data_IF_300155176395
#
_entry.id   IF_300155176395
#
_cell.length_a   1.000
_cell.length_b   1.000
_cell.length_c   1.000
_cell.angle_alpha   90.00
_cell.angle_beta   90.00
_cell.angle_gamma   90.00
#
_symmetry.space_group_name_H-M   'P 1'
#
loop_
_entity.id
_entity.type
_entity.pdbx_description
1 polymer ?
#
# COMPACT_ATOMS: atom_id res chain seq x y z
N UNK A 1 -28.46 -25.95 -6.62
CA UNK A 1 -27.61 -24.70 -7.00
C UNK A 1 -26.79 -23.74 -6.21
N UNK A 2 -25.38 -23.89 -5.52
CA UNK A 2 -24.43 -23.54 -4.87
C UNK A 2 -24.93 -21.65 -5.33
N UNK A 3 -24.87 -20.69 -4.36
CA UNK A 3 -24.31 -19.28 -4.90
C UNK A 3 -23.11 -19.07 -4.90
N UNK A 4 -22.77 -18.66 -5.95
CA UNK A 4 -21.12 -18.14 -5.75
C UNK A 4 -21.46 -16.69 -5.16
N UNK A 5 -20.96 -16.63 -3.74
CA UNK A 5 -20.16 -15.25 -3.05
C UNK A 5 -19.26 -14.50 -4.05
N UNK A 6 -19.61 -13.54 -4.25
CA UNK A 6 -18.68 -12.60 -4.66
C UNK A 6 -16.70 -12.83 -3.99
N UNK A 7 -15.95 -13.18 -4.83
CA UNK A 7 -14.92 -13.35 -3.95
C UNK A 7 -14.34 -12.43 -3.29
N UNK A 8 -14.19 -12.30 -2.10
CA UNK A 8 -13.45 -11.91 -0.85
C UNK A 8 -12.79 -10.68 -0.99
N UNK A 9 -12.91 -9.34 -1.03
CA UNK A 9 -11.74 -7.55 -1.03
C UNK A 9 -10.79 -8.27 -0.65
N UNK A 10 -9.43 -8.55 -1.58
CA UNK A 10 -8.23 -8.60 -1.31
C UNK A 10 -7.58 -7.72 -0.14
N UNK A 11 -8.52 -6.61 -0.06
CA UNK A 11 -8.07 -5.86 0.72
C UNK A 11 -8.55 -5.88 2.38
N UNK A 12 -9.21 -6.50 2.58
CA UNK A 12 -9.83 -7.27 4.01
C UNK A 12 -8.97 -8.64 4.24
N UNK A 13 -8.11 -9.11 3.74
CA UNK A 13 -7.70 -10.56 3.74
C UNK A 13 -6.72 -10.30 4.39
N UNK A 14 -5.93 -10.43 5.72
CA UNK A 14 -5.09 -10.58 6.48
C UNK A 14 -3.52 -10.97 5.51
N UNK A 15 -2.66 -10.36 5.12
CA UNK A 15 -1.61 -11.37 4.67
C UNK A 15 -1.73 -11.05 3.04
N UNK A 16 -2.69 -10.51 2.70
CA UNK A 16 -2.75 -9.47 1.27
C UNK A 16 -1.93 -8.63 1.00
N UNK A 17 -1.39 -8.52 -0.10
CA UNK A 17 -0.41 -7.53 -0.53
C UNK A 17 -1.49 -5.96 -0.51
N UNK A 18 -2.79 -6.37 -0.75
CA UNK A 18 -3.78 -4.99 -0.77
C UNK A 18 -4.26 -4.69 0.54
N UNK A 19 -3.95 -5.65 1.79
CA UNK A 19 -4.58 -6.01 2.83
C UNK A 19 -4.11 -3.91 3.48
N UNK A 20 -5.47 -3.50 4.13
CA UNK A 20 -5.71 -2.60 4.87
C UNK A 20 -5.80 -2.45 5.91
N UNK A 21 -4.93 -2.54 7.09
CA UNK A 21 -5.06 -2.50 8.56
C UNK A 21 -6.24 -1.64 8.81
N UNK A 22 -7.03 -1.48 10.17
CA UNK A 22 -7.88 -0.40 10.68
C UNK A 22 -7.07 0.91 10.81
N UNK A 23 -5.63 0.39 11.82
CA UNK A 23 -4.67 2.10 11.84
C UNK A 23 -4.57 2.56 11.25
N UNK A 24 -4.35 2.21 9.76
CA UNK A 24 -3.80 2.59 8.81
C UNK A 24 -4.45 4.14 8.40
N UNK A 25 -4.64 4.93 9.08
CA UNK A 25 -5.36 6.07 8.78
C UNK A 25 -3.53 7.25 7.43
N UNK A 26 -4.52 8.31 7.56
CA UNK A 26 -3.46 9.16 6.81
C UNK A 26 -2.40 10.11 7.48
N UNK A 27 -2.21 10.30 8.83
CA UNK A 27 -1.63 9.78 9.33
C UNK A 27 -0.20 9.22 10.16
N UNK A 28 -0.69 7.84 9.36
CA UNK A 28 -0.19 6.59 9.85
C UNK A 28 1.15 6.49 9.34
N UNK A 29 1.21 7.26 8.73
CA UNK A 29 2.60 7.99 8.04
C UNK A 29 3.65 8.57 8.04
N UNK A 30 4.33 8.91 9.51
CA UNK A 30 4.99 10.25 9.47
C UNK A 30 6.81 9.95 9.13
N UNK A 31 7.40 10.82 8.24
CA UNK A 31 8.57 10.78 7.95
C UNK A 31 9.48 11.80 8.50
N UNK A 32 10.26 11.52 9.46
CA UNK A 32 11.16 12.91 9.73
C UNK A 32 12.83 12.56 9.43
N UNK A 33 13.41 13.47 8.68
CA UNK A 33 13.27 14.79 7.92
C UNK A 33 12.19 15.23 7.13
N UNK A 34 11.17 16.44 7.18
CA UNK A 34 10.60 17.23 6.33
C UNK A 34 11.76 16.85 5.01
N UNK A 35 11.06 16.43 3.93
CA UNK A 35 11.98 16.84 2.66
C UNK A 35 12.16 18.62 1.98
N UNK A 36 13.88 18.55 1.86
CA UNK A 36 14.34 19.84 1.91
C UNK A 36 14.76 19.67 0.27
N UNK A 37 15.21 20.96 0.10
CA UNK A 37 16.56 20.73 -1.36
C UNK A 37 17.44 19.74 -1.18
N UNK A 38 18.11 19.97 0.07
CA UNK A 38 19.02 19.38 0.36
C UNK A 38 19.01 17.64 1.18
N UNK A 39 18.44 17.09 1.66
CA UNK A 39 18.09 16.08 2.35
C UNK A 39 17.57 15.04 1.68
N UNK A 40 17.26 15.35 -0.04
CA UNK A 40 16.66 13.51 -0.51
C UNK A 40 16.85 12.45 0.33
N UNK A 41 18.23 12.17 0.39
CA UNK A 41 18.83 11.15 0.34
C UNK A 41 18.44 10.69 1.89
N UNK A 42 18.40 11.16 3.05
CA UNK A 42 17.54 11.10 4.22
C UNK A 42 16.37 11.03 4.16
N UNK A 43 15.93 11.74 3.47
CA UNK A 43 14.59 11.28 3.60
C UNK A 43 14.05 10.75 2.62
N UNK A 44 14.20 10.03 2.08
CA UNK A 44 14.27 9.05 1.13
C UNK A 44 14.78 7.45 1.69
N UNK A 45 15.52 7.62 2.24
CA UNK A 45 15.71 6.25 3.28
C UNK A 45 14.61 6.52 4.42
N UNK A 46 14.68 7.20 5.48
CA UNK A 46 13.32 7.47 5.89
C UNK A 46 11.86 7.11 5.75
N UNK A 47 11.34 7.44 4.16
CA UNK A 47 10.06 7.23 3.21
C UNK A 47 10.23 5.76 3.55
N UNK A 48 11.26 4.90 3.14
CA UNK A 48 11.72 3.66 2.41
C UNK A 48 11.35 2.65 4.07
N UNK A 49 11.86 3.30 5.13
CA UNK A 49 11.15 2.71 6.09
C UNK A 49 10.00 2.40 6.47
N UNK A 50 9.51 4.08 6.61
CA UNK A 50 8.03 4.45 7.21
C UNK A 50 7.13 3.76 6.05
N UNK A 51 7.40 3.66 4.92
CA UNK A 51 6.29 2.58 4.15
C UNK A 51 6.63 0.91 4.12
N UNK A 52 7.98 0.37 4.27
CA UNK A 52 8.29 -0.53 4.40
C UNK A 52 7.65 -1.38 5.61
N UNK A 53 7.33 -1.13 6.85
CA UNK A 53 6.99 -1.02 8.05
C UNK A 53 5.63 -1.53 8.08
N UNK A 54 4.80 -1.17 6.99
CA UNK A 54 3.20 -1.63 6.66
C UNK A 54 2.97 -2.13 5.25
N UNK A 55 3.95 -2.47 4.69
CA UNK A 55 4.16 -3.81 3.25
C UNK A 55 3.80 -2.64 2.54
N UNK A 56 4.01 -1.59 2.58
CA UNK A 56 3.67 -0.32 1.00
C UNK A 56 4.94 0.18 0.49
N UNK A 57 5.83 -0.23 0.40
CA UNK A 57 6.56 0.41 0.37
C UNK A 57 7.20 -0.10 -1.26
N UNK A 58 6.23 -1.64 -1.77
CA UNK A 58 6.20 -2.29 -2.76
C UNK A 58 5.15 -1.58 -4.03
N UNK A 59 4.36 -0.71 -3.44
CA UNK A 59 3.77 -0.19 -4.43
C UNK A 59 4.33 1.22 -4.69
N UNK A 60 5.20 1.70 -3.72
CA UNK A 60 5.67 3.20 -4.77
C UNK A 60 7.06 2.64 -5.63
N UNK A 61 8.17 1.54 -5.00
CA UNK A 61 8.87 0.87 -5.88
C UNK A 61 8.37 0.29 -7.03
N UNK A 62 7.30 -0.13 -7.28
CA UNK A 62 6.73 -0.31 -8.41
C UNK A 62 6.72 -2.63 -8.57
N UNK A 63 7.23 -2.81 -7.16
CA UNK A 63 7.26 -4.40 -6.76
C UNK A 63 5.97 -5.10 -7.27
N UNK A 64 4.55 -4.09 -6.96
CA UNK A 64 3.29 -4.85 -7.08
C UNK A 64 3.10 -3.70 -8.44
N UNK A 65 2.87 -4.37 -9.23
CA UNK A 65 2.47 -3.81 -10.15
C UNK A 65 0.73 -3.29 -10.54
N UNK A 66 0.72 -2.59 -11.49
CA UNK A 66 -1.00 -1.94 -11.38
C UNK A 66 -1.41 -2.85 -11.87
N UNK A 67 -2.72 -3.03 -11.85
CA UNK A 67 -3.49 -4.79 -12.24
C UNK A 67 -4.19 -4.04 -13.37
N UNK A 68 -4.76 -4.58 -13.91
CA UNK A 68 -5.36 -3.93 -15.39
C UNK A 68 -7.09 -3.74 -14.68
N UNK A 69 -7.23 -2.98 -15.66
CA UNK A 69 -8.74 -1.95 -14.65
C UNK A 69 -10.01 -3.08 -14.87
N UNK A 70 -9.55 -4.07 -15.82
CA UNK A 70 -10.71 -5.21 -15.43
C UNK A 70 -10.22 -5.95 -14.31
N UNK A 71 -9.55 -6.13 -13.38
CA UNK A 71 -9.23 -7.09 -12.64
C UNK A 71 -9.99 -6.62 -11.47
N UNK A 72 -10.53 -7.73 -10.73
CA UNK A 72 -10.94 -7.86 -9.37
C UNK A 72 -10.01 -7.10 -8.22
N UNK A 73 -8.98 -7.12 -8.37
CA UNK A 73 -8.12 -6.62 -7.18
C UNK A 73 -7.23 -4.60 -7.58
N UNK A 74 -7.83 -4.33 -8.92
CA UNK A 74 -8.00 -2.61 -9.28
C UNK A 74 -8.00 -2.05 -8.49
N UNK A 75 -9.59 -2.11 -7.71
CA UNK A 75 -10.06 -1.16 -6.74
C UNK A 75 -9.35 -1.49 -5.51
N UNK A 76 -9.03 -2.33 -5.15
CA UNK A 76 -7.87 -2.32 -3.94
C UNK A 76 -6.32 -1.99 -4.14
N UNK A 77 -6.26 -1.77 -5.22
CA UNK A 77 -4.82 -1.16 -5.78
C UNK A 77 -4.73 0.50 -5.59
N UNK A 78 -5.90 1.07 -6.09
CA UNK A 78 -6.31 2.26 -6.53
C UNK A 78 -7.09 3.09 -5.32
N UNK A 79 -7.03 2.32 -4.32
CA UNK A 79 -7.45 3.09 -3.05
C UNK A 79 -7.45 4.40 -2.41
#
# INVERSE_FOLDING_TARGET
>A
MSRNAPPPDPSQIPGNVYYVHSSDGPSSVSVTPVLTHSNYHAWARSMRRALGAKNKYDFVDGSIDVPDEFDPSFKAWSR
#
